data_IF_334777139117
#
_entry.id   IF_334777139117
#
_cell.length_a   1.000
_cell.length_b   1.000
_cell.length_c   1.000
_cell.angle_alpha   90.00
_cell.angle_beta   90.00
_cell.angle_gamma   90.00
#
_symmetry.space_group_name_H-M   'P 1'
#
loop_
_entity.id
_entity.type
_entity.pdbx_description
1 polymer ?
#
# COMPACT_ATOMS: atom_id res chain seq x y z
N UNK A 1 14.71 -2.94 -13.71
CA UNK A 1 16.36 -1.82 -13.26
C UNK A 1 16.31 -2.41 -11.92
N UNK A 2 17.86 -1.91 -11.40
CA UNK A 2 18.52 -2.75 -10.49
C UNK A 2 17.70 -1.09 -9.76
N UNK A 3 17.58 -0.06 -9.66
CA UNK A 3 17.42 1.49 -8.74
C UNK A 3 15.85 1.22 -8.48
N UNK A 4 14.45 0.94 -9.21
CA UNK A 4 13.08 1.05 -9.00
C UNK A 4 13.21 0.30 -8.20
N UNK A 5 13.78 -1.03 -7.67
CA UNK A 5 13.54 -2.00 -6.65
C UNK A 5 14.13 -1.35 -5.67
N UNK A 6 15.00 -0.88 -5.09
CA UNK A 6 15.90 -0.30 -4.34
C UNK A 6 14.79 1.10 -3.84
N UNK A 7 14.94 1.86 -4.70
CA UNK A 7 13.56 2.84 -4.33
C UNK A 7 12.50 2.27 -3.63
N UNK A 8 11.79 1.09 -4.59
CA UNK A 8 10.23 0.74 -3.96
C UNK A 8 9.97 0.32 -2.66
N UNK A 9 10.94 -0.21 -2.41
CA UNK A 9 12.20 -1.17 -1.50
C UNK A 9 12.10 0.19 -0.22
N UNK A 10 12.48 1.05 -0.36
CA UNK A 10 12.95 1.80 0.68
C UNK A 10 11.62 3.03 0.87
N UNK A 11 10.76 3.39 -0.27
CA UNK A 11 9.10 3.36 -0.09
C UNK A 11 8.78 2.26 1.13
N UNK A 12 8.62 1.50 0.97
CA UNK A 12 7.37 0.34 1.55
C UNK A 12 8.22 0.48 3.00
N UNK A 13 9.31 0.21 3.22
CA UNK A 13 10.37 0.66 4.99
C UNK A 13 9.50 1.93 4.95
N UNK A 14 9.89 3.00 5.11
CA UNK A 14 8.91 4.39 4.78
C UNK A 14 7.71 4.27 5.50
N UNK A 15 7.04 3.50 4.89
CA UNK A 15 5.31 3.54 5.28
C UNK A 15 5.19 2.50 6.42
N UNK A 16 6.03 1.33 6.29
CA UNK A 16 6.02 0.34 8.02
C UNK A 16 6.67 1.32 8.82
N UNK A 17 7.54 1.65 8.71
CA UNK A 17 7.93 2.32 9.94
C UNK A 17 7.31 2.71 10.87
N UNK A 18 7.34 2.47 12.19
CA UNK A 18 6.87 3.42 13.75
C UNK A 18 7.79 4.77 13.46
N UNK A 19 7.17 5.32 14.14
CA UNK A 19 8.13 6.75 15.01
C UNK A 19 8.64 6.06 16.27
N UNK A 20 9.59 7.21 16.75
CA UNK A 20 9.65 7.27 18.11
C UNK A 20 8.41 7.67 19.54
N UNK A 21 7.22 8.20 18.49
CA UNK A 21 6.26 8.22 19.44
C UNK A 21 5.20 7.33 19.47
N UNK A 22 5.68 6.22 19.08
CA UNK A 22 5.11 5.03 18.89
C UNK A 22 4.16 4.86 17.50
N UNK A 23 3.91 5.91 16.84
CA UNK A 23 2.57 6.16 15.90
C UNK A 23 3.00 5.41 14.78
N UNK A 24 2.74 4.89 14.03
CA UNK A 24 2.66 4.22 12.64
C UNK A 24 2.69 5.70 11.30
N UNK A 25 3.57 5.49 10.69
CA UNK A 25 3.91 6.45 9.61
C UNK A 25 2.12 5.96 8.39
N UNK A 26 1.83 4.83 8.39
CA UNK A 26 0.82 4.80 7.44
C UNK A 26 0.13 3.35 8.89
N UNK A 27 -1.00 3.63 9.13
CA UNK A 27 -1.49 2.50 9.92
C UNK A 27 -2.20 1.32 9.15
N UNK A 28 -3.03 1.73 7.82
CA UNK A 28 -3.56 0.75 6.75
C UNK A 28 -2.61 -0.26 6.27
N UNK A 29 -1.37 0.76 6.18
CA UNK A 29 0.03 -0.59 5.38
C UNK A 29 0.53 -1.46 6.48
N UNK A 30 1.06 -0.46 7.51
CA UNK A 30 1.53 -1.15 8.40
C UNK A 30 0.32 -2.61 8.79
N UNK A 31 -0.64 -2.46 8.99
CA UNK A 31 -1.62 -3.59 9.21
C UNK A 31 -1.90 -4.87 7.93
N UNK A 32 -1.73 -4.31 6.98
CA UNK A 32 -1.50 -5.52 6.00
C UNK A 32 -0.40 -6.04 6.24
N UNK A 33 1.13 -5.24 6.03
CA UNK A 33 1.85 -6.00 6.05
C UNK A 33 2.20 -6.70 7.33
N UNK A 34 1.88 -6.48 8.82
CA UNK A 34 1.45 -7.47 9.73
C UNK A 34 0.47 -8.70 9.23
N UNK A 35 -0.46 -8.47 8.83
CA UNK A 35 -1.23 -9.39 8.27
C UNK A 35 -0.85 -10.35 7.07
N UNK A 36 0.20 -9.94 6.46
CA UNK A 36 0.94 -10.80 5.50
C UNK A 36 2.03 -11.51 6.29
N UNK A 37 2.58 -10.65 7.36
CA UNK A 37 3.68 -11.17 8.05
C UNK A 37 3.32 -12.79 8.42
N UNK A 38 2.33 -12.72 8.94
CA UNK A 38 1.25 -14.05 9.78
C UNK A 38 1.39 -14.98 8.51
N UNK A 39 0.99 -15.13 7.16
CA UNK A 39 1.04 -15.91 5.91
C UNK A 39 2.50 -16.22 5.49
N UNK A 40 3.49 -15.15 5.24
CA UNK A 40 4.04 -15.46 4.34
C UNK A 40 5.77 -14.87 5.23
N UNK A 41 6.76 -15.50 4.46
CA UNK A 41 8.20 -14.62 5.13
C UNK A 41 8.24 -13.65 5.02
N UNK A 42 8.96 -12.69 5.72
CA UNK A 42 8.73 -11.01 5.75
C UNK A 42 9.43 -10.60 4.48
N UNK A 43 10.70 -11.17 3.94
CA UNK A 43 11.04 -10.93 2.69
C UNK A 43 9.59 -10.42 1.71
N UNK A 44 8.94 -11.23 1.72
CA UNK A 44 7.51 -12.12 0.86
C UNK A 44 6.89 -10.83 0.69
N UNK A 45 6.43 -10.83 2.07
CA UNK A 45 5.77 -9.30 2.86
C UNK A 45 5.82 -8.35 2.14
N UNK A 46 6.84 -8.11 2.22
CA UNK A 46 7.70 -6.85 2.06
C UNK A 46 7.58 -6.15 0.30
N UNK A 47 7.22 -7.54 -0.29
CA UNK A 47 6.98 -7.70 -1.59
C UNK A 47 5.80 -7.22 -2.26
N UNK A 48 4.71 -8.00 -1.29
CA UNK A 48 3.27 -7.58 -1.56
C UNK A 48 3.23 -6.03 -1.17
N UNK A 49 3.68 -5.43 -0.09
CA UNK A 49 3.55 -4.11 0.09
C UNK A 49 4.27 -3.27 -1.04
N UNK A 50 5.26 -3.32 -1.87
CA UNK A 50 5.42 -3.03 -2.85
C UNK A 50 4.92 -3.11 -4.03
N UNK A 51 4.16 -3.77 -4.28
CA UNK A 51 3.25 -3.71 -5.14
C UNK A 51 1.88 -3.28 -5.05
N UNK A 52 1.61 -3.06 -4.01
CA UNK A 52 0.25 -2.35 -3.42
C UNK A 52 0.36 -1.06 -3.48
N UNK A 53 1.96 -0.77 -2.77
CA UNK A 53 1.63 0.72 -3.66
C UNK A 53 2.35 1.37 -4.99
N UNK A 54 2.68 0.61 -5.75
CA UNK A 54 2.84 0.82 -7.27
C UNK A 54 1.35 0.65 -7.70
N UNK A 55 0.40 -0.16 -7.04
CA UNK A 55 -1.30 -0.40 -7.28
C UNK A 55 -1.64 1.07 -7.14
N UNK A 56 -1.48 2.03 -6.33
CA UNK A 56 -1.73 3.17 -5.34
C UNK A 56 -1.39 4.32 -6.59
N UNK A 57 -0.25 4.18 -6.99
CA UNK A 57 0.22 4.99 -7.76
C UNK A 57 -0.17 5.44 -9.01
N UNK A 58 -0.21 3.52 -9.59
CA UNK A 58 -1.12 4.01 -10.76
C UNK A 58 -2.42 4.07 -10.81
N UNK A 59 -3.16 3.72 -9.86
CA UNK A 59 -4.81 4.34 -9.39
C UNK A 59 -4.54 6.11 -9.53
N UNK A 60 -4.02 6.22 -8.99
CA UNK A 60 -3.74 8.51 -8.87
C UNK A 60 -4.01 8.77 -10.29
N UNK A 61 -2.87 8.13 -10.58
CA UNK A 61 -2.77 8.12 -12.03
C UNK A 61 -3.66 8.25 -13.22
N UNK A 62 -3.92 7.26 -12.62
CA UNK A 62 -5.49 6.78 -14.28
C UNK A 62 -6.74 7.77 -13.35
N UNK A 63 -6.88 7.95 -12.07
CA UNK A 63 -8.55 8.51 -11.72
C UNK A 63 -7.73 10.39 -11.84
N UNK A 64 -6.89 10.86 -11.76
CA UNK A 64 -6.28 12.27 -12.33
C UNK A 64 -6.84 12.79 -10.90
N UNK A 65 -7.04 12.05 -9.73
CA UNK A 65 -7.19 12.87 -8.33
C UNK A 65 -5.80 12.63 -7.28
N UNK A 66 -6.33 13.60 -6.29
CA UNK A 66 -5.28 13.55 -5.17
C UNK A 66 -5.72 12.36 -4.32
N UNK A 67 -4.25 11.66 -3.99
CA UNK A 67 -4.31 10.71 -3.35
C UNK A 67 -4.74 10.93 -1.75
N UNK A 68 -5.98 10.11 -1.13
CA UNK A 68 -6.68 10.20 0.13
C UNK A 68 -6.32 9.08 0.88
N UNK A 69 -5.86 9.30 2.45
CA UNK A 69 -5.66 7.72 2.81
C UNK A 69 -7.10 7.13 3.41
N UNK A 70 -7.26 6.19 2.72
CA UNK A 70 -8.87 5.10 2.60
C UNK A 70 -8.19 3.94 3.50
N UNK A 71 -9.69 3.66 3.99
CA UNK A 71 -9.35 1.83 4.99
C UNK A 71 -9.48 1.30 3.45
N UNK A 72 -9.81 -0.45 3.69
CA UNK A 72 -9.87 -1.32 2.79
C UNK A 72 -11.59 -1.20 2.27
N UNK A 73 -12.07 -0.95 3.45
CA UNK A 73 -13.87 -1.00 3.47
C UNK A 73 -14.32 0.23 2.79
N UNK A 74 -13.85 1.18 3.34
CA UNK A 74 -13.98 2.26 2.22
C UNK A 74 -13.42 2.23 0.81
N UNK A 75 -12.53 1.25 0.53
CA UNK A 75 -11.70 1.45 -0.68
C UNK A 75 -13.06 0.39 -1.58
N UNK A 76 -13.39 -0.40 -0.71
CA UNK A 76 -14.75 -1.62 -1.36
C UNK A 76 -15.53 -1.02 -2.08
N UNK A 77 -16.64 -0.39 -0.54
CA UNK A 77 -17.96 0.73 -1.12
C UNK A 77 -17.35 1.19 -2.33
N UNK A 78 -16.48 2.26 -2.40
CA UNK A 78 -16.40 3.13 -3.61
C UNK A 78 -16.11 2.42 -4.90
N UNK A 79 -15.30 1.09 -4.95
CA UNK A 79 -15.13 -0.19 -5.90
C UNK A 79 -16.80 -0.51 -6.70
N UNK A 80 -17.31 -0.54 -5.62
CA UNK A 80 -18.51 -1.16 -5.86
C UNK A 80 -19.52 -0.29 -6.56
N UNK A 81 -19.87 0.94 -6.47
CA UNK A 81 -20.81 2.37 -6.34
C UNK A 81 -19.80 2.50 -8.31
N UNK A 82 -18.73 2.00 -8.55
CA UNK A 82 -17.96 2.39 -9.62
C UNK A 82 -18.04 1.16 -10.66
N UNK A 83 -19.27 1.62 -11.85
CA UNK A 83 -19.17 0.24 -12.55
C UNK A 83 -18.11 0.80 -12.95
N UNK A 84 -17.16 -1.02 -13.29
CA UNK A 84 -15.81 -0.87 -13.85
C UNK A 84 -14.87 -0.22 -14.17
N UNK A 85 -14.23 0.23 -12.99
CA UNK A 85 -12.99 0.64 -13.38
C UNK A 85 -12.08 -0.23 -11.78
N UNK A 86 -11.81 -1.71 -12.28
CA UNK A 86 -10.84 -2.35 -11.26
C UNK A 86 -9.59 -1.51 -10.71
N UNK A 87 -9.53 -1.71 -9.41
CA UNK A 87 -7.79 -1.20 -8.74
C UNK A 87 -7.62 -2.17 -7.52
N UNK A 88 -6.87 -3.01 -7.58
CA UNK A 88 -6.20 -4.39 -7.06
C UNK A 88 -5.81 -3.24 -5.55
#
# INVERSE_FOLDING_TARGET
SKILRRILFTIALANIRTKRDSKPCNPVLLEYYQKKCQQKPKKVALGAVMRKIVCIIFAVMRDKKPFELRTPEEHIQKCFNKTAVCCV
#
